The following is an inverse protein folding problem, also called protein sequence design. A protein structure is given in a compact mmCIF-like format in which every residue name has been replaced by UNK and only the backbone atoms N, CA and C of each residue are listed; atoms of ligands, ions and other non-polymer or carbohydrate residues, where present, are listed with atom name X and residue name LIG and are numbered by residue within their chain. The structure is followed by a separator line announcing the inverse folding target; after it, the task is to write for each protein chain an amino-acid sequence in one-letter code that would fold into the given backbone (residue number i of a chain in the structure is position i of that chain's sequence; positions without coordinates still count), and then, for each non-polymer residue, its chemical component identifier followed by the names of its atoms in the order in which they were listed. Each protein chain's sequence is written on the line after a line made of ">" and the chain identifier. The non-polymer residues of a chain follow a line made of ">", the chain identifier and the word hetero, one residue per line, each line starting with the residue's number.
data_IF_703903807643
#
_entry.id   IF_703903807643
#
_cell.length_a   1.000
_cell.length_b   1.000
_cell.length_c   1.000
_cell.angle_alpha   90.00
_cell.angle_beta   90.00
_cell.angle_gamma   90.00
#
_symmetry.space_group_name_H-M   'P 1'
#
loop_
_entity.id
_entity.type
_entity.pdbx_description
1 polymer ?
#
# COMPACT_ATOMS: atom_id res chain seq x y z
N UNK A 1 8.97 15.10 1.38
CA UNK A 1 9.38 16.03 1.79
C UNK A 1 11.01 16.04 2.21
N UNK A 2 11.24 15.32 3.06
CA UNK A 2 12.52 15.79 3.73
C UNK A 2 13.98 14.93 2.46
N UNK A 3 13.48 14.07 2.00
CA UNK A 3 14.64 13.32 0.82
C UNK A 3 14.62 14.22 0.04
N UNK A 4 13.57 14.55 -0.72
CA UNK A 4 13.66 15.43 -1.97
C UNK A 4 14.32 16.81 -1.29
N UNK A 5 13.99 17.56 -0.42
CA UNK A 5 15.56 18.50 0.13
C UNK A 5 16.59 17.87 0.38
N UNK A 6 16.79 16.67 0.88
CA UNK A 6 18.15 15.95 1.00
C UNK A 6 18.80 15.65 -0.26
N UNK A 7 17.95 15.11 -1.41
CA UNK A 7 18.38 15.05 -3.41
C UNK A 7 19.09 16.49 -3.48
N UNK A 8 18.69 17.46 -3.47
CA UNK A 8 19.00 18.63 -4.29
C UNK A 8 18.02 18.82 -5.06
N UNK A 9 17.30 18.45 -5.63
CA UNK A 9 16.73 18.84 -6.43
C UNK A 9 15.32 19.74 -6.35
N UNK A 10 15.18 19.77 -4.37
CA UNK A 10 14.03 21.08 -4.67
C UNK A 10 14.23 21.17 -3.38
N UNK A 11 14.40 22.72 -2.95
CA UNK A 11 14.32 23.05 -1.63
C UNK A 11 13.65 22.99 -0.52
N UNK A 12 13.74 22.44 0.52
CA UNK A 12 13.25 22.52 1.70
C UNK A 12 12.10 23.15 1.63
N UNK A 13 12.24 24.64 2.02
CA UNK A 13 11.14 25.86 2.34
C UNK A 13 10.25 25.27 0.73
N UNK A 14 10.50 25.14 0.02
CA UNK A 14 9.13 24.46 -1.06
C UNK A 14 8.48 23.22 -1.01
N UNK A 15 9.48 22.33 -0.43
CA UNK A 15 9.39 20.60 -1.01
C UNK A 15 8.45 20.46 0.14
N UNK A 16 8.34 20.92 1.36
CA UNK A 16 7.76 20.75 2.98
C UNK A 16 6.29 21.37 2.88
N UNK A 17 5.78 22.50 2.15
CA UNK A 17 4.66 22.97 2.60
C UNK A 17 3.44 21.88 1.45
N UNK A 18 4.33 21.98 -0.09
CA UNK A 18 3.86 21.52 -1.17
C UNK A 18 3.20 20.26 -0.76
N UNK A 19 4.10 18.65 0.10
CA UNK A 19 4.62 17.34 0.31
C UNK A 19 3.18 17.99 1.40
N UNK A 20 3.42 18.40 2.62
CA UNK A 20 2.42 18.78 3.59
C UNK A 20 0.97 18.57 3.19
N UNK A 21 1.03 19.67 2.65
CA UNK A 21 -0.83 20.62 2.13
C UNK A 21 -1.23 19.43 1.18
N UNK A 22 -0.61 18.72 0.59
CA UNK A 22 -1.51 17.96 -0.31
C UNK A 22 -1.35 16.41 0.52
N UNK A 23 -0.93 15.97 0.89
CA UNK A 23 -0.76 14.76 2.26
C UNK A 23 -1.51 14.50 3.22
N UNK A 24 -1.87 16.41 3.64
CA UNK A 24 -2.75 16.64 4.74
C UNK A 24 -4.40 16.40 4.35
N UNK A 25 -4.65 16.52 3.02
CA UNK A 25 -5.87 16.38 2.41
C UNK A 25 -5.61 14.96 2.04
N UNK A 26 -5.12 14.06 1.49
CA UNK A 26 -5.07 12.96 1.54
C UNK A 26 -5.05 11.80 3.06
N UNK A 27 -4.68 12.68 4.13
CA UNK A 27 -4.45 11.61 4.86
C UNK A 27 -5.87 12.12 6.04
N UNK A 28 -6.56 13.41 5.86
CA UNK A 28 -8.35 13.41 5.98
C UNK A 28 -9.01 12.53 5.64
N UNK A 29 -8.60 12.10 3.99
CA UNK A 29 -9.51 10.73 3.37
C UNK A 29 -9.38 9.50 3.79
N UNK A 30 -7.97 9.24 3.99
CA UNK A 30 -7.56 7.88 5.22
C UNK A 30 -8.14 7.66 6.24
N UNK A 31 -8.53 8.95 7.01
CA UNK A 31 -8.85 8.75 8.37
C UNK A 31 -10.13 8.71 8.40
N UNK A 32 -11.21 9.14 7.42
CA UNK A 32 -12.66 8.80 7.72
C UNK A 32 -12.49 7.69 7.00
N UNK A 33 -12.12 7.05 5.73
CA UNK A 33 -11.79 5.48 5.22
C UNK A 33 -11.31 4.57 6.74
N UNK A 34 -10.68 5.20 7.21
CA UNK A 34 -9.91 3.97 8.53
C UNK A 34 -11.23 4.12 9.65
N UNK A 35 -11.74 5.49 10.01
CA UNK A 35 -13.05 5.59 10.57
C UNK A 35 -14.36 4.20 10.65
N UNK A 36 -14.38 4.44 9.34
CA UNK A 36 -15.68 3.98 8.92
C UNK A 36 -15.31 2.39 8.84
N UNK A 37 -14.21 2.09 8.42
CA UNK A 37 -13.95 0.68 8.43
C UNK A 37 -13.98 0.12 10.07
N UNK A 38 -13.28 0.48 10.88
CA UNK A 38 -12.87 0.59 12.24
C UNK A 38 -14.18 0.15 12.94
N UNK A 39 -15.26 1.38 12.76
CA UNK A 39 -16.65 1.90 13.33
C UNK A 39 -17.26 0.32 12.43
N UNK A 40 -17.20 -0.16 11.18
CA UNK A 40 -18.14 -1.50 10.78
C UNK A 40 -17.63 -2.64 11.57
N UNK A 41 -16.15 -2.66 11.61
CA UNK A 41 -15.60 -3.79 12.47
C UNK A 41 -15.97 -3.79 14.11
N UNK A 42 -16.30 -2.53 14.42
CA UNK A 42 -16.22 -2.83 15.99
C UNK A 42 -18.01 -3.09 16.17
N UNK A 43 -19.18 -2.85 15.04
CA UNK A 43 -20.52 -2.95 15.01
C UNK A 43 -20.65 -4.19 14.64
N UNK A 44 -19.97 -4.92 13.88
CA UNK A 44 -20.34 -6.38 13.17
C UNK A 44 -19.27 -7.56 14.32
N UNK A 45 -18.13 -7.35 14.53
CA UNK A 45 -17.10 -8.38 15.03
C UNK A 45 -16.14 -7.28 15.82
N UNK A 46 -16.62 -6.95 17.04
CA UNK A 46 -15.96 -5.99 17.98
C UNK A 46 -14.58 -7.34 18.65
N UNK A 47 -14.98 -8.27 18.58
CA UNK A 47 -14.28 -9.51 19.30
C UNK A 47 -12.82 -9.34 18.02
N UNK A 48 -12.72 -8.79 17.15
CA UNK A 48 -11.25 -9.11 16.47
C UNK A 48 -10.39 -8.01 16.88
N UNK A 49 -10.74 -6.78 17.97
CA UNK A 49 -10.39 -6.08 18.56
C UNK A 49 -9.65 -6.30 19.87
N UNK A 50 -10.42 -7.65 20.37
CA UNK A 50 -10.20 -8.25 22.05
C UNK A 50 -9.24 -9.44 21.36
N UNK A 51 -7.77 -9.37 22.36
CA UNK A 51 -7.15 -10.19 22.06
C UNK A 51 -7.82 -11.80 23.15
N UNK A 52 -8.62 -12.56 22.41
CA UNK A 52 -8.97 -13.23 22.93
C UNK A 52 -9.21 -14.18 21.66
N UNK A 53 -8.64 -15.82 21.45
CA UNK A 53 -8.72 -16.92 20.66
C UNK A 53 -9.79 -16.69 20.37
N UNK A 54 -10.33 -16.42 19.44
CA UNK A 54 -12.11 -16.96 19.17
C UNK A 54 -11.95 -17.25 18.24
N UNK A 55 -13.02 -18.48 17.98
CA UNK A 55 -13.48 -19.58 16.66
C UNK A 55 -13.93 -18.82 15.72
N UNK A 56 -13.03 -18.40 14.88
CA UNK A 56 -12.86 -17.34 13.78
C UNK A 56 -11.89 -17.50 12.39
N UNK A 57 -10.51 -17.57 12.83
CA UNK A 57 -9.59 -16.51 12.22
C UNK A 57 -9.46 -17.31 10.81
N UNK A 58 -10.08 -18.20 10.78
CA UNK A 58 -10.02 -18.80 9.29
C UNK A 58 -10.88 -17.99 8.57
N UNK A 59 -12.15 -17.95 8.62
CA UNK A 59 -12.95 -17.28 7.95
C UNK A 59 -12.71 -15.49 7.61
N UNK A 60 -11.32 -15.11 8.53
CA UNK A 60 -11.03 -13.51 8.06
C UNK A 60 -9.98 -13.66 7.30
N UNK A 61 -9.13 -14.37 7.38
CA UNK A 61 -8.16 -15.06 6.36
C UNK A 61 -8.82 -15.16 4.92
N UNK A 62 -9.96 -15.98 4.74
CA UNK A 62 -10.29 -16.55 3.90
C UNK A 62 -10.82 -14.71 3.08
N UNK A 63 -12.08 -14.31 3.99
CA UNK A 63 -12.37 -12.67 3.32
C UNK A 63 -11.47 -11.43 2.89
N UNK A 64 -10.30 -11.79 3.60
CA UNK A 64 -9.06 -10.72 3.22
C UNK A 64 -8.62 -11.20 2.01
N UNK A 65 -8.94 -12.07 1.76
CA UNK A 65 -8.19 -12.54 0.61
C UNK A 65 -8.73 -12.64 -0.74
N UNK A 66 -10.26 -13.41 -0.37
CA UNK A 66 -11.58 -12.73 -1.24
C UNK A 66 -11.46 -10.88 -1.77
N UNK A 67 -10.92 -10.17 -0.91
CA UNK A 67 -11.12 -8.84 -0.98
C UNK A 67 -9.95 -8.70 -1.74
N UNK A 68 -8.70 -8.82 -1.41
CA UNK A 68 -7.36 -8.71 -2.20
C UNK A 68 -7.42 -8.94 -3.61
N UNK A 69 -8.16 -10.15 -3.77
CA UNK A 69 -8.07 -10.95 -4.95
C UNK A 69 -8.95 -9.77 -5.77
N UNK A 70 -10.08 -8.95 -5.30
CA UNK A 70 -10.88 -8.49 -5.70
C UNK A 70 -10.47 -6.68 -6.13
N UNK A 71 -9.52 -6.51 -5.35
CA UNK A 71 -8.68 -5.36 -5.12
C UNK A 71 -7.60 -5.25 -6.47
N UNK A 72 -7.23 -6.71 -6.79
CA UNK A 72 -6.33 -7.17 -7.43
C UNK A 72 -6.63 -7.06 -8.66
N UNK A 73 -8.15 -7.49 -9.47
CA UNK A 73 -8.87 -7.36 -10.35
C UNK A 73 -9.70 -6.53 -10.74
N UNK A 74 -9.52 -5.54 -10.12
CA UNK A 74 -10.33 -4.45 -9.99
C UNK A 74 -8.77 -3.43 -10.37
N UNK A 75 -7.26 -4.04 -10.49
CA UNK A 75 -6.44 -2.37 -10.17
C UNK A 75 -5.86 -2.04 -11.67
N UNK A 76 -6.66 -3.08 -12.91
CA UNK A 76 -6.52 -2.36 -14.11
C UNK A 76 -7.68 -0.91 -14.30
N UNK A 77 -8.43 -0.71 -13.36
CA UNK A 77 -9.21 0.52 -13.32
C UNK A 77 -8.58 1.57 -12.21
N UNK A 78 -7.37 1.56 -11.94
CA UNK A 78 -6.96 2.51 -10.76
C UNK A 78 -6.72 3.70 -11.50
N UNK A 79 -6.80 4.95 -11.08
CA UNK A 79 -6.73 5.95 -11.64
C UNK A 79 -5.51 6.35 -12.71
N UNK A 80 -5.39 6.84 -13.56
CA UNK A 80 -4.64 7.47 -14.12
C UNK A 80 -4.13 9.20 -13.87
N UNK A 81 -4.09 9.23 -12.85
CA UNK A 81 -3.89 10.96 -12.18
C UNK A 81 -2.51 10.43 -11.95
N UNK A 82 -1.53 11.59 -11.38
CA UNK A 82 -0.91 11.58 -11.02
C UNK A 82 -1.24 11.35 -9.34
N UNK A 83 0.05 11.03 -8.72
CA UNK A 83 -0.09 10.77 -7.76
C UNK A 83 0.29 11.90 -6.32
N UNK A 84 0.48 12.30 -4.79
CA UNK A 84 0.75 13.25 -4.30
C UNK A 84 2.60 13.74 -5.02
N UNK A 85 2.71 13.09 -4.99
CA UNK A 85 4.28 13.10 -5.03
C UNK A 85 4.40 13.77 -6.50
N UNK A 86 3.92 13.26 -7.98
CA UNK A 86 4.40 13.56 -8.73
C UNK A 86 3.73 14.71 -9.31
N UNK A 87 2.17 14.80 -8.94
CA UNK A 87 1.16 15.88 -8.64
C UNK A 87 2.07 17.46 -8.30
N UNK A 88 3.15 17.01 -7.26
CA UNK A 88 3.92 18.03 -6.61
C UNK A 88 4.74 18.24 -7.35
N UNK A 89 5.62 17.53 -7.58
CA UNK A 89 6.71 17.48 -8.75
C UNK A 89 6.69 17.98 -10.41
N UNK A 90 5.04 18.08 -10.96
CA UNK A 90 4.88 19.03 -12.06
C UNK A 90 4.74 20.38 -11.19
N UNK A 91 4.12 20.60 -10.03
CA UNK A 91 4.06 21.68 -10.12
C UNK A 91 5.02 22.72 -9.80
N UNK A 92 5.94 22.18 -8.99
CA UNK A 92 7.11 22.83 -8.95
C UNK A 92 8.07 22.68 -9.71
N UNK A 93 8.23 22.29 -10.59
CA UNK A 93 9.11 21.54 -11.94
C UNK A 93 10.19 20.50 -11.97
N UNK A 94 9.97 19.70 -10.96
CA UNK A 94 10.92 19.04 -10.60
C UNK A 94 10.75 17.52 -11.37
N UNK A 95 10.30 17.34 -12.17
CA UNK A 95 9.35 16.21 -12.39
C UNK A 95 10.68 15.60 -13.96
N UNK A 96 11.06 16.56 -14.62
CA UNK A 96 12.39 15.97 -15.46
C UNK A 96 13.79 15.66 -14.62
N UNK A 97 13.56 16.02 -13.43
CA UNK A 97 15.39 15.59 -12.63
C UNK A 97 15.48 14.33 -12.18
N UNK A 98 13.74 13.51 -12.35
CA UNK A 98 13.77 12.06 -11.94
C UNK A 98 14.73 11.43 -12.30
N UNK A 99 15.26 10.09 -11.70
CA UNK A 99 16.29 9.45 -12.25
C UNK A 99 15.48 7.74 -12.06
N UNK A 100 16.18 7.32 -12.94
CA UNK A 100 15.53 5.90 -13.04
C UNK A 100 16.45 4.99 -12.02
N UNK A 101 15.90 4.25 -11.22
CA UNK A 101 16.38 3.17 -10.08
C UNK A 101 17.10 2.40 -10.52
N UNK A 102 17.95 2.15 -9.92
CA UNK A 102 19.52 1.15 -10.39
C UNK A 102 19.04 -0.30 -10.40
N UNK A 103 17.66 -0.44 -10.08
CA UNK A 103 17.13 -1.63 -10.19
C UNK A 103 15.76 -1.93 -9.57
N UNK A 104 14.82 -2.49 -11.28
CA UNK A 104 13.48 -2.19 -11.03
C UNK A 104 12.84 -3.45 -11.41
N UNK A 105 12.02 -3.98 -10.78
CA UNK A 105 11.22 -5.40 -10.43
C UNK A 105 10.33 -5.81 -12.01
N UNK A 106 9.18 -4.99 -11.41
CA UNK A 106 7.94 -4.51 -12.11
C UNK A 106 7.94 -3.21 -12.38
N UNK A 107 8.51 -2.45 -12.86
CA UNK A 107 8.49 -0.98 -13.33
C UNK A 107 6.81 -0.55 -13.85
N UNK A 108 5.98 0.23 -13.33
CA UNK A 108 4.26 0.62 -13.46
C UNK A 108 3.38 -0.72 -13.51
N UNK A 109 3.92 -1.57 -12.46
CA UNK A 109 3.30 -2.75 -12.95
C UNK A 109 3.39 -3.71 -13.75
N UNK A 110 4.19 -3.41 -14.77
CA UNK A 110 4.62 -4.15 -15.85
C UNK A 110 5.17 -5.64 -16.01
N UNK A 111 5.00 -6.78 -16.73
CA UNK A 111 5.98 -8.08 -17.03
C UNK A 111 6.54 -7.51 -17.87
N UNK A 112 7.74 -8.02 -18.57
CA UNK A 112 8.66 -8.14 -19.21
C UNK A 112 7.86 -8.71 -20.67
N UNK A 113 7.26 -10.05 -20.33
CA UNK A 113 6.76 -10.77 -21.42
C UNK A 113 5.50 -10.19 -22.06
N UNK A 114 5.08 -9.60 -21.25
CA UNK A 114 3.30 -8.94 -20.89
C UNK A 114 3.15 -7.33 -21.59
N UNK A 115 4.41 -6.35 -21.42
CA UNK A 115 4.57 -5.58 -21.75
C UNK A 115 2.99 -4.65 -20.91
N UNK A 116 2.56 -3.17 -20.97
CA UNK A 116 1.86 -2.72 -20.61
C UNK A 116 0.41 -3.14 -20.93
N UNK A 117 -0.10 -4.01 -20.29
CA UNK A 117 -1.41 -4.70 -20.53
C UNK A 117 -2.33 -4.76 -19.34
N UNK A 118 -3.68 -4.84 -19.13
CA UNK A 118 -3.90 -4.93 -17.77
C UNK A 118 -4.08 -6.36 -17.56
N UNK A 119 -3.72 -7.58 -18.52
CA UNK A 119 -3.75 -8.73 -17.60
C UNK A 119 -2.36 -8.56 -17.02
N UNK A 120 -1.21 -7.52 -17.55
CA UNK A 120 0.47 -7.62 -16.88
C UNK A 120 -0.08 -6.89 -15.35
N UNK A 121 -0.83 -5.81 -15.18
CA UNK A 121 -0.87 -5.23 -14.42
C UNK A 121 -1.72 -5.85 -12.97
N UNK A 122 -2.91 -6.70 -13.55
CA UNK A 122 -3.22 -8.28 -12.39
C UNK A 122 -1.97 -9.28 -12.15
N UNK A 123 -1.55 -9.41 -13.15
CA UNK A 123 -0.39 -10.74 -12.58
C UNK A 123 0.70 -9.88 -11.47
N UNK A 124 0.97 -8.89 -12.21
CA UNK A 124 2.20 -8.01 -11.39
C UNK A 124 1.92 -7.94 -9.61
N UNK A 125 0.19 -7.72 -9.59
CA UNK A 125 -0.44 -7.28 -8.27
C UNK A 125 -0.74 -8.58 -7.68
N UNK A 126 -0.78 -10.08 -8.09
CA UNK A 126 -0.89 -11.00 -7.80
C UNK A 126 0.51 -11.27 -7.34
N UNK A 127 1.34 -11.21 -7.59
CA UNK A 127 2.78 -11.37 -7.49
C UNK A 127 2.96 -10.73 -6.62
N UNK A 128 2.88 -9.91 -6.47
CA UNK A 128 3.18 -8.84 -4.91
C UNK A 128 2.72 -9.30 -3.68
N UNK A 129 0.96 -9.35 -3.88
CA UNK A 129 0.04 -10.10 -2.86
C UNK A 129 1.02 -11.45 -2.37
N UNK A 130 1.24 -12.32 -3.59
CA UNK A 130 1.99 -13.45 -2.60
C UNK A 130 2.79 -13.35 -2.07
N UNK A 131 3.78 -12.56 -2.08
CA UNK A 131 5.28 -12.35 -1.67
C UNK A 131 4.85 -11.72 -0.60
N UNK A 132 3.90 -10.69 -0.11
CA UNK A 132 3.39 -10.12 0.71
C UNK A 132 3.45 -11.28 1.90
N UNK A 133 2.05 -11.70 1.25
CA UNK A 133 1.52 -13.21 2.22
C UNK A 133 3.11 -14.06 2.97
N UNK A 134 3.52 -14.09 2.00
CA UNK A 134 4.66 -15.46 2.25
C UNK A 134 5.29 -14.61 3.35
N UNK A 135 5.84 -13.43 3.23
CA UNK A 135 7.20 -13.10 4.23
C UNK A 135 6.10 -12.83 5.75
N UNK A 136 4.57 -12.39 5.50
CA UNK A 136 4.12 -11.98 6.79
C UNK A 136 3.69 -13.42 7.23
N UNK A 137 3.30 -14.81 6.64
CA UNK A 137 3.55 -15.99 7.12
C UNK A 137 5.04 -16.44 7.92
N UNK A 138 5.95 -16.12 7.12
CA UNK A 138 7.49 -16.09 7.63
C UNK A 138 7.24 -15.93 9.09
N UNK A 139 7.18 -14.15 8.85
CA UNK A 139 7.61 -13.86 10.06
C UNK A 139 6.58 -14.09 11.33
N UNK A 140 5.60 -14.67 11.08
CA UNK A 140 4.71 -15.11 11.89
C UNK A 140 5.04 -16.55 12.75
N UNK A 141 5.90 -17.14 11.78
CA UNK A 141 6.42 -18.59 12.13
C UNK A 141 7.55 -18.38 12.99
N UNK A 142 8.51 -17.52 12.72
CA UNK A 142 9.74 -17.16 13.13
C UNK A 142 8.94 -16.26 14.61
N UNK A 143 8.23 -15.62 14.55
CA UNK A 143 7.90 -14.79 16.10
C UNK A 143 7.17 -15.33 17.26
N UNK A 144 6.43 -16.75 16.84
CA UNK A 144 5.66 -17.73 17.48
C UNK A 144 6.32 -18.19 18.87
N UNK A 145 6.76 -17.61 19.86
CA UNK A 145 7.47 -18.39 20.90
C UNK A 145 6.67 -19.35 21.63
N UNK A 146 7.43 -20.31 21.28
CA UNK A 146 6.97 -21.85 21.98
C UNK A 146 6.29 -21.43 23.62
N UNK A 147 4.56 -21.67 23.44
CA UNK A 147 3.92 -21.42 24.43
C UNK A 147 5.09 -22.85 25.55
N UNK A 148 5.56 -22.33 26.42
CA UNK A 148 5.79 -22.31 27.69
C UNK A 148 4.57 -23.13 28.76
N UNK A 149 3.89 -23.89 28.66
CA UNK A 149 3.20 -24.90 29.58
C UNK A 149 4.12 -24.79 31.00
N UNK A 150 3.52 -24.40 32.14
CA UNK A 150 4.28 -24.58 33.45
C UNK A 150 2.61 -25.64 34.11
#
# INVERSE_FOLDING_TARGET
>A
ALLLGASGTTSLSLAVPAMLGIHALIGIGEALITVAALSYVMQTRPGLLQSGAETGQKRWILAGAVATLIVVLLSPLASAAPDGLEWVAGQIGFLDTAQNAPFQVLPDYTLPFLGETHVSTILAGMIGAVVVAGIMFLLFRLLRRPHQAN
#
